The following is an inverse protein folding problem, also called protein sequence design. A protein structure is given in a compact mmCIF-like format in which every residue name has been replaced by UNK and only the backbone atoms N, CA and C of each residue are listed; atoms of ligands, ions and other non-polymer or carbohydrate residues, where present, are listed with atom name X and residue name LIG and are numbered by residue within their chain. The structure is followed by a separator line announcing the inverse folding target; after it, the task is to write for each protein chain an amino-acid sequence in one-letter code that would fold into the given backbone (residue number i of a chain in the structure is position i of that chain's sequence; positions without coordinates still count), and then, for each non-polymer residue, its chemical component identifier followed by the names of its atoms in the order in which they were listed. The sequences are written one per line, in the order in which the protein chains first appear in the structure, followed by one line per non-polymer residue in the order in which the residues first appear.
data_IF_557428335853
#
_entry.id   IF_557428335853
#
_cell.length_a   1.000
_cell.length_b   1.000
_cell.length_c   1.000
_cell.angle_alpha   90.00
_cell.angle_beta   90.00
_cell.angle_gamma   90.00
#
_symmetry.space_group_name_H-M   'P 1'
#
loop_
_entity.id
_entity.type
_entity.pdbx_description
1 polymer ?
#
# COMPACT_ATOMS: atom_id res chain seq x y z
N UNK A 1 12.17 6.42 -12.35
CA UNK A 1 12.23 6.04 -10.80
C UNK A 1 11.28 4.87 -10.64
N UNK A 2 11.44 3.62 -10.34
CA UNK A 2 10.88 2.05 -9.94
C UNK A 2 10.02 2.46 -8.83
N UNK A 3 8.94 2.06 -8.85
CA UNK A 3 8.32 2.27 -7.17
C UNK A 3 7.31 0.95 -7.17
N UNK A 4 6.77 0.37 -5.87
CA UNK A 4 5.80 -0.10 -5.38
C UNK A 4 4.65 0.55 -5.32
N UNK A 5 3.29 0.35 -6.06
CA UNK A 5 1.94 1.42 -5.87
C UNK A 5 1.21 0.19 -5.37
N UNK A 6 0.42 1.12 -4.59
CA UNK A 6 -0.58 0.18 -3.36
C UNK A 6 -1.54 1.11 -3.59
N UNK A 7 -2.72 0.67 -4.34
CA UNK A 7 -4.04 1.55 -4.41
C UNK A 7 -4.90 0.52 -3.73
N UNK A 8 -6.28 1.22 -3.07
CA UNK A 8 -7.48 0.68 -2.09
C UNK A 8 -8.18 -0.45 -3.33
N UNK A 9 -8.03 -1.51 -2.44
CA UNK A 9 -8.93 -2.73 -3.10
C UNK A 9 -8.22 -3.43 -4.20
N UNK A 10 -6.85 -3.31 -4.13
CA UNK A 10 -5.90 -3.68 -5.46
C UNK A 10 -4.78 -4.48 -4.83
N UNK A 11 -4.28 -5.76 -5.67
CA UNK A 11 -2.80 -5.83 -5.08
C UNK A 11 -2.04 -4.78 -5.80
N UNK A 12 -0.61 -4.82 -4.77
CA UNK A 12 0.16 -3.83 -5.59
C UNK A 12 0.76 -4.24 -7.01
N UNK A 13 1.51 -3.44 -7.62
CA UNK A 13 2.02 -3.34 -8.58
C UNK A 13 3.18 -2.50 -8.80
N UNK A 14 4.16 -3.17 -9.26
CA UNK A 14 5.80 -2.10 -9.70
C UNK A 14 5.45 -1.24 -10.77
N UNK A 15 5.58 -0.26 -10.83
CA UNK A 15 5.25 0.78 -12.15
C UNK A 15 6.45 1.90 -11.82
N UNK A 16 6.65 2.65 -12.98
CA UNK A 16 8.22 3.48 -13.03
C UNK A 16 7.46 4.61 -13.21
N UNK A 17 7.56 6.00 -12.40
CA UNK A 17 7.21 7.22 -12.61
C UNK A 17 8.53 8.41 -12.44
N UNK A 18 8.36 9.20 -12.90
CA UNK A 18 9.21 10.53 -13.03
C UNK A 18 9.57 10.97 -11.50
N UNK A 19 10.92 11.02 -11.40
CA UNK A 19 11.10 11.14 -9.81
C UNK A 19 11.08 12.54 -9.61
N UNK A 20 10.68 13.84 -9.76
CA UNK A 20 10.16 14.93 -9.10
C UNK A 20 8.97 14.80 -8.13
N UNK A 21 9.07 16.65 -7.13
CA UNK A 21 7.73 16.09 -6.32
C UNK A 21 6.57 16.15 -7.37
N UNK A 22 6.61 16.79 -8.28
CA UNK A 22 5.14 16.75 -9.04
C UNK A 22 4.51 15.58 -9.60
N UNK A 23 5.30 14.22 -9.76
CA UNK A 23 5.34 13.43 -10.38
C UNK A 23 4.31 12.35 -8.87
N UNK A 24 5.12 12.53 -8.07
CA UNK A 24 4.76 11.33 -6.39
C UNK A 24 3.64 12.31 -6.02
N UNK A 25 3.30 13.84 -6.23
CA UNK A 25 1.78 14.44 -5.44
C UNK A 25 0.93 14.02 -6.64
N UNK A 26 1.17 13.46 -7.75
CA UNK A 26 0.54 13.04 -8.90
C UNK A 26 -0.07 11.78 -8.28
N UNK A 27 1.13 10.49 -8.19
CA UNK A 27 0.47 9.56 -7.66
C UNK A 27 0.10 9.22 -6.24
N UNK A 28 -0.13 10.43 -5.50
CA UNK A 28 -0.52 9.89 -4.08
C UNK A 28 -2.34 10.98 -4.46
N UNK A 29 -2.79 11.32 -5.87
CA UNK A 29 -3.69 12.59 -5.27
C UNK A 29 -3.30 13.76 -4.20
N UNK A 30 -2.44 14.91 -3.88
CA UNK A 30 -1.79 15.70 -3.62
C UNK A 30 -0.72 15.72 -3.02
N UNK A 31 -0.81 16.64 -1.83
CA UNK A 31 0.44 17.14 -1.07
C UNK A 31 0.96 15.17 -0.74
N UNK A 32 2.14 15.60 -0.92
CA UNK A 32 3.02 14.10 0.22
C UNK A 32 3.61 14.15 1.31
N UNK A 33 3.17 13.13 2.08
CA UNK A 33 3.77 12.99 3.21
C UNK A 33 5.23 11.93 3.02
N UNK A 34 6.18 11.67 3.38
CA UNK A 34 6.86 10.09 3.64
C UNK A 34 7.17 9.66 5.18
N UNK A 35 7.24 8.20 5.36
CA UNK A 35 7.10 7.81 6.36
C UNK A 35 8.22 6.42 6.43
N UNK A 36 8.75 6.34 7.59
CA UNK A 36 9.35 5.52 7.31
C UNK A 36 8.99 4.27 8.57
N UNK A 37 8.23 3.44 7.72
CA UNK A 37 8.00 2.55 9.18
C UNK A 37 8.91 1.21 9.06
N UNK A 38 9.85 0.69 8.64
CA UNK A 38 10.40 -0.58 8.28
C UNK A 38 11.41 -0.20 8.71
N UNK A 39 12.51 -0.94 9.37
CA UNK A 39 13.93 -0.96 8.90
C UNK A 39 15.11 -0.86 7.80
N UNK A 40 13.96 -1.34 6.90
CA UNK A 40 14.63 -1.44 5.51
C UNK A 40 14.72 -0.34 5.02
N UNK A 41 15.74 -0.36 3.74
CA UNK A 41 15.95 1.72 3.15
C UNK A 41 14.67 1.90 2.33
N UNK A 42 13.76 2.04 2.82
CA UNK A 42 12.41 2.20 1.57
C UNK A 42 11.70 3.57 2.27
N UNK A 43 11.35 4.38 1.55
CA UNK A 43 9.84 5.32 2.04
C UNK A 43 8.46 4.80 2.23
N UNK A 44 7.64 5.24 2.23
CA UNK A 44 6.55 5.41 2.32
C UNK A 44 6.17 6.55 2.19
N UNK A 45 5.44 6.86 0.74
CA UNK A 45 5.03 7.99 0.37
C UNK A 45 3.26 8.12 0.11
N UNK A 46 2.76 9.14 0.89
CA UNK A 46 1.34 8.89 0.97
C UNK A 46 0.70 10.39 0.84
N UNK A 47 -0.69 10.32 0.58
CA UNK A 47 -1.41 11.62 0.63
C UNK A 47 -1.13 12.23 2.04
N UNK A 48 -0.35 13.33 2.08
CA UNK A 48 -0.75 14.10 3.56
C UNK A 48 -1.75 14.42 4.23
N UNK A 49 -3.17 14.67 3.52
CA UNK A 49 -4.71 14.86 4.25
C UNK A 49 -5.35 13.62 3.28
N UNK A 50 -5.10 12.32 3.21
CA UNK A 50 -5.71 11.59 2.69
C UNK A 50 -7.25 11.46 3.04
N UNK A 51 -7.09 11.27 4.83
CA UNK A 51 -7.86 11.20 5.64
C UNK A 51 -8.82 12.42 5.82
N UNK A 52 -8.54 13.65 5.56
CA UNK A 52 -9.29 14.51 5.37
C UNK A 52 -10.01 14.93 4.41
N UNK A 53 -9.04 14.19 3.21
CA UNK A 53 -9.93 14.54 1.76
C UNK A 53 -11.28 13.24 1.65
N UNK A 54 -11.44 12.27 2.95
CA UNK A 54 -12.03 11.64 2.93
C UNK A 54 -11.84 10.06 1.73
N UNK A 55 -10.12 10.31 1.26
CA UNK A 55 -10.07 9.00 0.70
C UNK A 55 -10.08 7.68 0.57
N UNK A 56 -10.42 6.59 0.19
CA UNK A 56 -10.61 5.43 0.94
C UNK A 56 -9.39 4.81 1.49
N UNK A 57 -10.15 4.62 2.24
CA UNK A 57 -8.80 3.62 3.56
C UNK A 57 -7.93 2.50 2.99
N UNK A 58 -7.04 2.11 2.46
CA UNK A 58 -6.28 1.37 2.19
C UNK A 58 -5.98 0.10 2.83
N UNK A 59 -4.15 0.76 3.72
CA UNK A 59 -3.92 -0.54 4.35
C UNK A 59 -3.44 -0.36 5.80
N UNK A 60 -3.58 -1.03 6.58
CA UNK A 60 -3.46 -0.71 8.12
C UNK A 60 -1.18 -0.86 7.85
N UNK A 61 -1.02 0.24 8.79
CA UNK A 61 0.62 -0.41 9.14
C UNK A 61 0.65 -0.74 10.81
N UNK A 62 1.31 -1.68 11.16
CA UNK A 62 0.76 -2.58 12.18
C UNK A 62 2.51 -2.26 12.86
N UNK A 63 2.68 -2.55 14.14
CA UNK A 63 4.15 -2.55 15.05
C UNK A 63 4.08 -3.81 15.18
N UNK A 64 5.16 -4.23 15.89
CA UNK A 64 5.93 -5.35 16.23
C UNK A 64 5.22 -6.44 16.87
N UNK A 65 3.90 -5.94 17.39
CA UNK A 65 3.00 -6.91 18.27
C UNK A 65 1.29 -7.06 17.56
N UNK A 66 1.89 -6.98 15.92
CA UNK A 66 0.35 -7.07 15.13
C UNK A 66 -0.38 -5.79 15.56
N UNK A 67 -0.40 -4.84 16.21
CA UNK A 67 -1.18 -3.86 16.88
C UNK A 67 -1.41 -2.66 15.43
N UNK A 68 -2.36 -1.81 15.17
CA UNK A 68 -2.31 -1.39 14.29
C UNK A 68 -2.07 0.21 15.32
N UNK A 69 -1.35 0.94 14.40
CA UNK A 69 -0.82 2.21 14.71
C UNK A 69 -1.04 3.29 13.65
N UNK A 70 -1.43 3.35 12.83
CA UNK A 70 -1.75 4.05 11.39
C UNK A 70 -2.57 3.40 10.13
N UNK A 71 -3.64 3.73 9.49
CA UNK A 71 -3.92 3.87 8.58
C UNK A 71 -3.56 4.06 7.37
N UNK A 72 -3.25 3.99 6.17
CA UNK A 72 -3.36 5.32 4.80
C UNK A 72 -4.35 5.07 4.52
N UNK A 73 -4.91 6.10 3.73
CA UNK A 73 -6.03 6.64 2.99
C UNK A 73 -5.00 7.17 1.67
N UNK A 74 -6.13 6.43 0.71
CA UNK A 74 -5.59 6.70 -0.64
C UNK A 74 -4.38 6.10 -1.24
N UNK A 75 -4.01 6.07 -2.43
CA UNK A 75 -3.09 5.57 -3.00
C UNK A 75 -1.49 5.82 -2.08
N UNK A 76 -0.69 4.44 -1.93
CA UNK A 76 0.55 5.30 -1.68
C UNK A 76 1.51 4.33 -2.40
N UNK A 77 2.88 4.96 -2.35
CA UNK A 77 4.17 4.24 -2.78
C UNK A 77 5.20 4.17 -2.26
N UNK A 78 6.04 2.59 -2.82
CA UNK A 78 7.25 2.45 -1.89
C UNK A 78 8.25 2.57 -2.73
N UNK A 79 9.34 3.33 -2.40
CA UNK A 79 10.59 3.80 -2.90
C UNK A 79 12.07 3.49 -1.92
N UNK A 80 12.76 3.53 -2.99
CA UNK A 80 14.10 3.19 -2.24
C UNK A 80 14.56 4.52 -1.82
N UNK A 81 15.69 4.82 -1.06
CA UNK A 81 16.45 5.78 -0.84
C UNK A 81 17.76 5.77 -1.08
N UNK A 82 18.33 6.93 -1.54
CA UNK A 82 19.50 7.05 -2.40
C UNK A 82 20.23 8.12 -0.77
N UNK A 83 21.40 8.56 -1.27
CA UNK A 83 22.06 9.76 -0.22
C UNK A 83 21.01 10.61 0.23
N UNK A 84 20.90 11.19 -0.91
CA UNK A 84 20.09 12.64 -0.58
C UNK A 84 18.81 12.80 -1.11
N UNK A 85 17.60 11.25 -1.09
CA UNK A 85 16.62 11.25 -2.62
C UNK A 85 16.24 10.13 -2.33
N UNK A 86 14.61 10.15 -2.59
CA UNK A 86 14.08 8.66 -3.24
C UNK A 86 14.69 8.64 -4.62
N UNK A 87 14.64 6.83 -4.43
CA UNK A 87 15.20 6.42 -5.65
C UNK A 87 14.32 5.06 -5.69
N UNK A 88 15.45 4.13 -6.98
CA UNK A 88 13.89 3.02 -7.33
C UNK A 88 14.48 2.15 -6.19
N UNK A 89 13.01 1.75 -5.78
CA UNK A 89 12.81 0.35 -5.03
C UNK A 89 13.65 -0.76 -5.48
N UNK A 90 14.60 -1.07 -5.06
CA UNK A 90 15.55 -2.34 -5.03
C UNK A 90 14.37 -3.83 -5.99
N UNK A 91 14.76 -4.79 -6.69
CA UNK A 91 14.48 -5.82 -6.82
C UNK A 91 13.55 -6.64 -5.51
N UNK A 92 14.51 -7.02 -4.46
CA UNK A 92 14.34 -7.76 -3.56
C UNK A 92 13.50 -7.22 -2.33
N UNK A 93 13.43 -5.89 -2.47
CA UNK A 93 12.50 -4.99 -1.53
C UNK A 93 11.27 -5.05 -2.22
N UNK A 94 11.11 -4.44 -3.63
CA UNK A 94 9.62 -5.18 -4.44
C UNK A 94 9.19 -5.80 -4.14
N UNK A 95 9.80 -7.37 -4.25
CA UNK A 95 9.18 -8.54 -3.50
C UNK A 95 8.63 -8.35 -2.69
N UNK A 96 9.27 -8.29 -1.62
CA UNK A 96 9.31 -8.16 -0.35
C UNK A 96 7.88 -7.37 0.29
N UNK A 97 8.10 -6.08 -0.68
CA UNK A 97 6.66 -5.05 0.24
C UNK A 97 5.54 -6.05 -0.74
N UNK A 98 5.82 -6.53 -1.83
CA UNK A 98 4.07 -7.34 -3.06
C UNK A 98 3.84 -8.20 -2.21
N UNK A 99 4.87 -8.86 -1.55
CA UNK A 99 4.23 -9.71 -0.55
C UNK A 99 3.43 -9.63 0.96
N UNK A 100 4.14 -8.16 1.39
CA UNK A 100 3.40 -8.07 2.85
C UNK A 100 2.19 -7.02 2.24
N UNK A 101 2.07 -6.77 1.00
CA UNK A 101 0.70 -5.80 0.64
C UNK A 101 -0.18 -6.45 0.00
N UNK A 102 0.09 -7.49 -0.30
CA UNK A 102 -0.78 -8.68 -1.62
C UNK A 102 -2.27 -8.58 -0.79
N UNK A 103 -2.61 -7.87 0.24
CA UNK A 103 -3.98 -8.68 0.64
C UNK A 103 -4.31 -7.22 0.67
N UNK A 104 -5.65 -6.60 -0.17
CA UNK A 104 -6.24 -5.42 0.20
C UNK A 104 -6.87 -5.60 1.77
N UNK A 105 -7.47 -4.15 2.14
CA UNK A 105 -8.27 -4.63 3.44
C UNK A 105 -9.29 -3.96 3.30
N UNK A 106 -10.30 -4.14 4.31
CA UNK A 106 -11.49 -3.82 4.72
C UNK A 106 -11.25 -3.51 6.23
N UNK A 107 -12.07 -2.10 6.40
CA UNK A 107 -11.93 -2.19 7.90
C UNK A 107 -13.28 -1.57 8.42
N UNK A 108 -13.50 -2.22 9.33
CA UNK A 108 -14.77 -2.26 10.33
C UNK A 108 -14.38 -2.08 11.79
N UNK A 109 -15.43 -1.29 12.08
CA UNK A 109 -15.54 -0.71 13.85
C UNK A 109 -16.13 -1.47 14.69
N UNK A 110 -15.37 -1.80 15.66
CA UNK A 110 -16.19 -2.45 16.78
C UNK A 110 -15.67 -2.55 18.26
N UNK A 111 -16.90 -2.01 18.94
CA UNK A 111 -16.59 -1.64 19.97
C UNK A 111 -15.24 -0.67 20.02
N UNK A 112 -15.74 0.59 18.84
CA UNK A 112 -14.91 1.75 19.27
C UNK A 112 -13.60 1.65 18.82
N UNK A 113 -13.12 0.35 18.67
CA UNK A 113 -12.32 0.01 17.64
C UNK A 113 -12.06 -0.17 15.99
N UNK A 114 -10.92 -0.23 15.50
CA UNK A 114 -11.06 -0.20 14.29
C UNK A 114 -9.96 -1.26 13.56
N UNK A 115 -10.32 -2.39 13.06
CA UNK A 115 -9.94 -3.56 12.29
C UNK A 115 -9.60 -3.43 11.39
N UNK A 116 -8.41 -3.76 10.36
CA UNK A 116 -8.35 -3.80 9.05
C UNK A 116 -8.38 -5.72 9.15
N UNK A 117 -9.26 -5.78 7.98
CA UNK A 117 -9.62 -7.19 7.62
C UNK A 117 -9.11 -7.64 6.17
N UNK A 118 -8.25 -8.61 6.06
CA UNK A 118 -7.30 -8.69 4.92
C UNK A 118 -8.39 -9.50 3.76
N UNK A 119 -8.50 -8.91 2.75
CA UNK A 119 -9.33 -9.82 1.74
C UNK A 119 -8.59 -10.66 0.68
N UNK A 120 -9.20 -11.41 -0.10
CA UNK A 120 -8.56 -12.00 -0.97
C UNK A 120 -8.02 -11.06 -2.02
N UNK A 121 -6.71 -11.74 -2.61
CA UNK A 121 -6.04 -11.04 -3.18
C UNK A 121 -6.69 -11.30 -4.84
N UNK A 122 -6.71 -10.04 -5.30
CA UNK A 122 -7.45 -10.22 -6.23
C UNK A 122 -7.07 -10.87 -7.58
N UNK A 123 -7.94 -11.68 -8.48
CA UNK A 123 -7.20 -12.18 -9.37
C UNK A 123 -7.04 -13.37 -9.06
N UNK A 124 -6.69 -13.94 -7.78
CA UNK A 124 -5.89 -15.01 -7.27
C UNK A 124 -7.27 -15.76 -6.85
N UNK A 125 -8.24 -15.54 -6.20
CA UNK A 125 -9.07 -16.29 -5.59
C UNK A 125 -10.10 -16.80 -6.49
N UNK A 126 -9.88 -16.13 -7.74
CA UNK A 126 -11.14 -16.19 -8.44
C UNK A 126 -11.75 -17.43 -9.24
N UNK A 127 -10.37 -18.07 -9.16
CA UNK A 127 -10.56 -19.87 -10.05
C UNK A 127 -11.01 -20.91 -8.94
N UNK A 128 -11.19 -20.36 -8.05
CA UNK A 128 -11.11 -21.88 -7.25
C UNK A 128 -12.56 -21.72 -7.47
N UNK A 129 -13.07 -21.73 -7.77
CA UNK A 129 -14.70 -22.02 -7.50
C UNK A 129 -14.99 -22.05 -8.19
N UNK A 130 -14.44 -22.66 -8.33
CA UNK A 130 -14.68 -22.83 -9.13
C UNK A 130 -15.33 -23.14 -9.72
N UNK A 131 -15.25 -23.88 -9.43
CA UNK A 131 -15.41 -24.18 -9.72
C UNK A 131 -15.40 -24.38 -10.23
N UNK A 132 -15.33 -24.75 -10.45
CA UNK A 132 -16.08 -25.10 -9.72
C UNK A 132 -17.05 -26.04 -10.25
N UNK A 133 -16.96 -25.65 -10.21
CA UNK A 133 -17.20 -25.79 -10.28
C UNK A 133 -18.26 -25.99 -10.88
N UNK A 134 -18.53 -26.26 -10.71
CA UNK A 134 -18.92 -25.78 -11.24
C UNK A 134 -19.18 -25.91 -11.05
N UNK A 135 -19.05 -25.67 -11.31
CA UNK A 135 -19.49 -25.43 -10.72
C UNK A 135 -19.53 -24.91 -11.00
N UNK A 136 -19.34 -25.90 -11.00
CA UNK A 136 -19.49 -25.16 -10.45
C UNK A 136 -19.64 -25.04 -10.85
#
# INVERSE_FOLDING_TARGET
MKVLMVEPGKAPYETEIEGGLESLQKAVGGSIQAVYPYDDPVALICNEEGKLMGLPLNRSLTDDNGEIYDIIAGNFILTGLTEDNFGDLSPELMEKFSEQFKHPEEFVRIAGKILGVKQPVPGESEPKKTHTGPEL
#
